data_IF_733805368884
#
_entry.id   IF_733805368884
#
_cell.length_a   1.000
_cell.length_b   1.000
_cell.length_c   1.000
_cell.angle_alpha   90.00
_cell.angle_beta   90.00
_cell.angle_gamma   90.00
#
_symmetry.space_group_name_H-M   'P 1'
#
loop_
_entity.id
_entity.type
_entity.pdbx_description
1 polymer ?
#
# COMPACT_ATOMS: atom_id res chain seq x y z
N UNK A 1 -51.64 -45.78 -71.92
CA UNK A 1 -50.52 -45.20 -72.21
C UNK A 1 -50.97 -43.46 -72.02
N UNK A 2 -50.52 -42.31 -70.84
CA UNK A 2 -49.66 -42.31 -70.38
C UNK A 2 -49.32 -40.79 -69.42
N UNK A 3 -49.75 -40.70 -68.31
CA UNK A 3 -48.67 -40.81 -67.33
C UNK A 3 -49.00 -38.57 -66.67
N UNK A 4 -49.35 -39.24 -65.65
CA UNK A 4 -50.10 -37.60 -64.51
C UNK A 4 -48.55 -37.27 -64.24
N UNK A 5 -47.80 -36.15 -64.46
CA UNK A 5 -46.83 -35.65 -64.20
C UNK A 5 -47.37 -34.55 -62.91
N UNK A 6 -46.86 -35.44 -61.58
CA UNK A 6 -47.37 -33.86 -60.41
C UNK A 6 -45.95 -33.14 -60.60
N UNK A 7 -46.48 -32.00 -60.07
CA UNK A 7 -45.34 -31.18 -59.01
C UNK A 7 -44.65 -31.65 -58.42
N UNK A 8 -43.15 -31.20 -58.69
CA UNK A 8 -41.93 -31.71 -57.69
C UNK A 8 -41.97 -30.67 -56.46
N UNK A 9 -41.91 -30.54 -55.40
CA UNK A 9 -42.02 -30.01 -53.89
C UNK A 9 -40.66 -29.23 -54.16
N UNK A 10 -40.16 -27.35 -53.93
CA UNK A 10 -39.11 -26.86 -53.84
C UNK A 10 -38.62 -27.51 -52.64
N UNK A 11 -37.19 -27.77 -52.37
CA UNK A 11 -36.73 -27.87 -51.19
C UNK A 11 -36.52 -26.65 -50.65
N UNK A 12 -37.49 -26.80 -49.31
CA UNK A 12 -37.03 -25.51 -48.70
C UNK A 12 -35.67 -25.54 -47.86
N UNK A 13 -34.66 -24.56 -48.01
CA UNK A 13 -33.72 -24.03 -47.57
C UNK A 13 -33.55 -24.84 -45.61
N UNK A 14 -33.02 -25.90 -45.72
CA UNK A 14 -33.02 -26.83 -43.94
C UNK A 14 -31.57 -25.80 -43.48
N UNK A 15 -32.03 -24.04 -43.13
CA UNK A 15 -30.77 -24.05 -42.00
C UNK A 15 -29.96 -25.24 -40.83
N UNK A 16 -29.21 -25.59 -41.54
CA UNK A 16 -28.56 -27.01 -40.31
C UNK A 16 -28.08 -26.46 -38.79
N UNK A 17 -28.17 -27.33 -38.39
CA UNK A 17 -27.90 -27.40 -36.86
C UNK A 17 -26.62 -26.92 -36.35
N UNK A 18 -25.82 -27.18 -37.54
CA UNK A 18 -24.16 -25.90 -37.43
C UNK A 18 -24.40 -24.43 -37.23
N UNK A 19 -25.34 -23.77 -37.77
CA UNK A 19 -26.41 -22.56 -37.88
C UNK A 19 -27.12 -21.76 -36.96
N UNK A 20 -27.97 -22.77 -36.46
CA UNK A 20 -28.68 -22.45 -35.08
C UNK A 20 -27.59 -22.66 -34.09
N UNK A 21 -27.10 -23.77 -33.93
CA UNK A 21 -25.55 -24.24 -32.54
C UNK A 21 -24.92 -23.10 -32.41
N UNK A 22 -23.89 -22.53 -33.59
CA UNK A 22 -22.85 -21.60 -33.28
C UNK A 22 -23.59 -20.45 -32.97
N UNK A 23 -24.74 -19.97 -32.93
CA UNK A 23 -25.19 -18.76 -33.13
C UNK A 23 -25.98 -18.84 -31.89
N UNK A 24 -26.46 -19.90 -31.03
CA UNK A 24 -26.88 -20.34 -29.68
C UNK A 24 -25.29 -20.34 -28.72
N UNK A 25 -24.05 -20.75 -29.35
CA UNK A 25 -23.21 -20.60 -28.27
C UNK A 25 -22.61 -19.46 -28.34
N UNK A 26 -22.72 -18.42 -29.31
CA UNK A 26 -22.29 -17.18 -29.45
C UNK A 26 -22.99 -16.44 -28.80
N UNK A 27 -24.28 -16.36 -28.38
CA UNK A 27 -25.44 -16.20 -27.69
C UNK A 27 -25.40 -16.03 -26.67
N UNK A 28 -25.06 -17.15 -26.08
CA UNK A 28 -24.43 -17.67 -25.00
C UNK A 28 -23.18 -16.67 -24.34
N UNK A 29 -22.04 -17.01 -25.19
CA UNK A 29 -21.05 -16.01 -24.68
C UNK A 29 -20.98 -14.67 -24.64
N UNK A 30 -22.06 -14.11 -25.29
CA UNK A 30 -22.03 -13.09 -24.92
C UNK A 30 -23.19 -12.35 -24.24
N UNK A 31 -23.78 -13.25 -23.72
CA UNK A 31 -24.57 -13.08 -22.03
C UNK A 31 -23.93 -13.62 -20.98
N UNK A 32 -23.05 -14.14 -21.18
CA UNK A 32 -21.92 -14.78 -19.94
C UNK A 32 -20.99 -13.45 -19.87
N UNK A 33 -20.58 -13.15 -20.84
CA UNK A 33 -19.67 -11.52 -21.04
C UNK A 33 -20.57 -10.49 -20.44
N UNK A 34 -21.71 -10.12 -20.70
CA UNK A 34 -22.33 -8.82 -19.90
C UNK A 34 -22.46 -9.51 -18.86
N UNK A 35 -23.10 -10.49 -18.87
CA UNK A 35 -23.42 -10.87 -17.23
C UNK A 35 -22.04 -10.66 -15.81
N UNK A 36 -20.67 -11.63 -16.27
CA UNK A 36 -19.57 -11.28 -15.82
C UNK A 36 -18.97 -9.33 -16.09
N UNK A 37 -19.35 -8.78 -16.82
CA UNK A 37 -18.83 -7.50 -16.89
C UNK A 37 -20.05 -6.79 -15.76
N UNK A 38 -21.35 -7.20 -15.76
CA UNK A 38 -22.03 -6.53 -14.86
C UNK A 38 -21.77 -7.11 -13.20
N UNK A 39 -21.17 -8.09 -13.26
CA UNK A 39 -20.81 -9.17 -11.80
C UNK A 39 -19.50 -8.23 -11.42
N UNK A 40 -18.81 -7.86 -12.06
CA UNK A 40 -17.52 -7.11 -12.00
C UNK A 40 -17.55 -5.89 -11.60
N UNK A 41 -18.41 -5.30 -12.00
CA UNK A 41 -18.65 -4.16 -12.07
C UNK A 41 -19.33 -3.35 -10.71
N UNK A 42 -20.27 -4.69 -10.12
CA UNK A 42 -21.36 -4.25 -9.02
C UNK A 42 -20.57 -4.98 -8.17
N UNK A 43 -19.24 -5.37 -8.03
CA UNK A 43 -18.04 -5.74 -7.24
C UNK A 43 -17.28 -4.49 -6.94
N UNK A 44 -16.61 -3.74 -7.92
CA UNK A 44 -15.93 -2.68 -8.17
C UNK A 44 -16.92 -1.60 -7.98
N UNK A 45 -18.30 -1.26 -7.68
CA UNK A 45 -18.97 -0.45 -7.28
C UNK A 45 -18.96 -0.59 -5.65
N UNK A 46 -19.22 -1.79 -5.16
CA UNK A 46 -19.48 -1.86 -3.49
C UNK A 46 -17.92 -1.77 -3.22
N UNK A 47 -17.13 -2.36 -3.40
CA UNK A 47 -15.79 -2.06 -3.12
C UNK A 47 -15.27 -0.09 -3.30
N UNK A 48 -15.64 0.71 -4.17
CA UNK A 48 -15.33 1.87 -4.07
C UNK A 48 -16.48 2.40 -3.16
N UNK A 49 -18.12 1.87 -2.78
CA UNK A 49 -18.35 2.27 -1.72
C UNK A 49 -18.24 2.14 -0.03
N UNK A 50 -17.51 1.01 -0.41
CA UNK A 50 -16.72 0.82 1.31
C UNK A 50 -15.53 1.36 1.38
N UNK A 51 -14.80 1.98 0.08
CA UNK A 51 -13.57 2.52 0.09
C UNK A 51 -13.64 3.92 0.88
N UNK A 52 -15.06 4.74 0.23
CA UNK A 52 -15.48 6.19 0.08
C UNK A 52 -15.80 6.20 1.66
N UNK A 53 -16.72 5.12 2.62
CA UNK A 53 -16.71 5.29 4.20
C UNK A 53 -15.18 6.11 4.61
N UNK A 54 -14.40 5.78 4.52
CA UNK A 54 -13.32 5.43 5.05
C UNK A 54 -12.18 6.77 4.37
N UNK A 55 -12.29 7.31 3.42
CA UNK A 55 -12.09 8.26 2.66
C UNK A 55 -12.86 9.63 2.63
N UNK A 56 -12.02 10.67 2.54
CA UNK A 56 -12.84 12.38 2.72
C UNK A 56 -12.34 12.75 1.51
N UNK A 57 -12.81 13.92 1.41
CA UNK A 57 -12.87 14.76 0.01
C UNK A 57 -11.59 15.95 0.34
N UNK A 58 -11.12 16.19 1.56
CA UNK A 58 -10.08 16.82 1.61
C UNK A 58 -8.88 16.47 2.16
N UNK A 59 -7.46 16.96 2.41
CA UNK A 59 -6.64 15.77 2.79
C UNK A 59 -6.35 16.76 4.48
N UNK A 60 -6.02 15.77 5.53
CA UNK A 60 -5.69 16.23 6.84
C UNK A 60 -4.46 17.10 6.99
N UNK A 61 -4.84 18.12 7.42
CA UNK A 61 -3.65 19.08 7.86
C UNK A 61 -2.26 18.12 8.69
N UNK A 62 -1.58 17.84 8.15
CA UNK A 62 -0.38 17.15 8.53
C UNK A 62 0.34 18.44 9.25
N UNK A 63 1.50 18.27 10.59
CA UNK A 63 2.28 19.12 11.10
C UNK A 63 3.29 19.08 9.73
N UNK A 64 4.06 20.67 10.05
CA UNK A 64 5.27 20.97 9.15
C UNK A 64 6.63 20.89 10.00
N UNK A 65 7.10 20.13 9.70
CA UNK A 65 8.41 20.56 10.48
C UNK A 65 9.83 21.41 10.12
N UNK A 66 9.69 22.61 10.97
CA UNK A 66 10.81 23.31 10.15
C UNK A 66 11.52 23.18 11.36
N UNK A 67 13.09 23.01 10.16
CA UNK A 67 14.07 22.48 11.44
C UNK A 67 15.37 23.85 10.86
N UNK A 68 16.24 24.50 10.94
CA UNK A 68 16.90 25.48 10.92
C UNK A 68 18.02 24.57 9.91
N UNK A 69 18.36 25.31 9.01
CA UNK A 69 19.05 25.15 8.32
C UNK A 69 20.68 24.02 8.84
N UNK A 70 21.13 25.14 10.01
CA UNK A 70 22.11 24.72 10.40
C UNK A 70 22.66 23.48 11.17
N UNK A 71 21.06 23.57 11.48
CA UNK A 71 20.79 21.68 12.37
C UNK A 71 20.75 20.52 11.76
N UNK A 72 19.82 20.83 10.47
CA UNK A 72 19.42 19.72 9.13
C UNK A 72 20.95 19.50 8.89
N UNK A 73 22.09 20.07 8.41
CA UNK A 73 23.74 19.98 7.94
C UNK A 73 23.94 19.10 9.38
N UNK A 74 23.47 19.42 10.40
CA UNK A 74 24.57 18.06 11.70
C UNK A 74 23.56 17.12 11.52
N UNK A 75 22.10 17.12 11.57
CA UNK A 75 21.69 15.59 11.44
C UNK A 75 21.89 14.96 10.35
N UNK A 76 22.47 15.69 8.94
CA UNK A 76 22.25 14.90 7.50
C UNK A 76 23.99 14.47 7.63
N UNK A 77 24.65 15.15 8.79
CA UNK A 77 25.52 14.53 8.35
C UNK A 77 25.86 13.18 9.68
N UNK A 78 25.48 13.59 10.32
CA UNK A 78 25.30 12.05 11.50
C UNK A 78 24.78 11.29 10.71
N UNK A 79 23.58 11.13 10.11
CA UNK A 79 23.02 10.11 9.42
C UNK A 79 23.76 9.71 8.11
N UNK A 80 24.80 10.77 7.57
CA UNK A 80 25.06 9.88 6.38
C UNK A 80 26.51 9.45 6.76
N UNK A 81 27.13 10.10 8.24
CA UNK A 81 28.84 9.37 8.35
C UNK A 81 27.71 7.66 9.30
N UNK A 82 26.88 7.84 9.72
CA UNK A 82 26.40 6.14 10.30
C UNK A 82 25.94 5.43 8.98
N UNK A 83 25.54 5.49 7.63
CA UNK A 83 25.09 4.92 6.17
C UNK A 83 26.42 4.81 5.75
N UNK A 84 27.66 5.54 5.53
CA UNK A 84 28.42 5.44 5.62
C UNK A 84 29.47 3.74 6.32
N UNK A 85 29.99 4.62 7.39
CA UNK A 85 30.20 3.26 8.26
C UNK A 85 29.35 1.79 8.65
N UNK A 86 28.11 1.75 8.12
CA UNK A 86 27.18 0.72 7.43
C UNK A 86 27.96 0.20 6.44
N UNK A 87 27.26 1.14 4.97
CA UNK A 87 28.52 0.28 4.10
C UNK A 87 29.90 -0.05 4.42
N UNK A 88 30.43 0.86 5.00
CA UNK A 88 31.84 0.00 5.22
C UNK A 88 32.03 -1.08 6.20
N UNK A 89 31.03 -1.70 7.25
CA UNK A 89 31.45 -2.10 8.13
C UNK A 89 32.04 -1.92 9.30
N UNK A 90 32.02 -0.60 9.62
CA UNK A 90 33.17 -0.19 10.24
C UNK A 90 32.46 0.08 11.76
N UNK A 91 32.88 -0.02 12.83
CA UNK A 91 32.07 0.45 14.22
C UNK A 91 31.98 1.94 14.29
N UNK A 92 31.05 2.51 14.68
CA UNK A 92 30.29 3.46 14.67
C UNK A 92 29.46 3.69 15.78
N UNK A 93 29.01 5.34 16.66
CA UNK A 93 28.49 5.04 17.75
C UNK A 93 26.50 4.99 17.12
N UNK A 94 26.11 4.69 18.02
CA UNK A 94 24.30 4.55 17.53
C UNK A 94 23.76 5.29 17.31
N UNK A 95 22.91 5.60 16.27
CA UNK A 95 22.18 6.65 15.17
C UNK A 95 20.98 6.85 16.63
N UNK A 96 20.45 8.24 16.95
CA UNK A 96 20.14 8.20 17.79
C UNK A 96 18.80 9.23 16.77
N UNK A 97 17.72 9.30 16.77
CA UNK A 97 16.95 9.93 16.22
C UNK A 97 15.55 10.16 16.97
N UNK A 98 14.94 11.11 16.68
CA UNK A 98 13.69 11.80 17.59
C UNK A 98 12.80 11.92 15.92
N UNK A 99 11.34 12.04 16.45
CA UNK A 99 10.12 12.40 15.89
C UNK A 99 10.56 13.82 14.71
N UNK A 100 11.09 14.82 14.72
CA UNK A 100 11.28 15.93 14.27
C UNK A 100 12.64 15.73 13.62
N UNK A 101 13.63 15.20 13.68
CA UNK A 101 14.79 14.29 12.63
C UNK A 101 13.99 13.71 11.62
N UNK A 102 13.13 12.50 12.47
CA UNK A 102 12.52 11.81 11.02
C UNK A 102 11.75 12.69 10.20
N UNK A 103 10.95 13.78 10.31
CA UNK A 103 10.34 14.23 9.57
C UNK A 103 11.16 15.52 8.83
N UNK A 104 12.03 15.94 9.19
CA UNK A 104 12.67 16.52 8.60
C UNK A 104 13.82 16.19 7.33
N UNK A 105 14.25 15.01 7.97
CA UNK A 105 14.66 14.35 6.59
C UNK A 105 13.40 13.30 5.18
N UNK A 106 12.55 13.23 6.04
CA UNK A 106 11.23 12.91 4.93
C UNK A 106 11.16 14.34 4.35
N UNK A 107 11.37 15.42 4.90
CA UNK A 107 11.17 16.92 3.79
C UNK A 107 12.05 17.38 2.75
N UNK A 108 13.45 16.62 3.37
CA UNK A 108 14.33 17.13 2.82
C UNK A 108 15.53 15.87 1.86
N UNK A 109 15.00 14.82 1.90
CA UNK A 109 16.00 13.63 1.20
C UNK A 109 15.04 13.38 0.22
N UNK A 110 15.82 13.44 -1.17
CA UNK A 110 15.35 13.16 -2.18
C UNK A 110 14.81 11.95 -2.43
N UNK A 111 15.18 10.66 -1.40
CA UNK A 111 14.45 9.20 -1.54
C UNK A 111 13.29 9.45 -0.66
N UNK A 112 13.00 10.07 -0.20
CA UNK A 112 11.22 10.38 0.70
C UNK A 112 10.13 11.49 0.05
N UNK A 113 10.72 12.26 -1.46
CA UNK A 113 9.91 13.08 -1.70
C UNK A 113 8.34 12.46 -2.08
N UNK A 114 8.01 11.22 -2.63
CA UNK A 114 6.49 11.23 -2.31
C UNK A 114 5.65 11.10 -1.02
N UNK A 115 6.32 10.78 -0.02
CA UNK A 115 5.96 10.54 1.01
C UNK A 115 6.19 12.38 1.90
N UNK A 116 6.59 13.23 1.08
CA UNK A 116 6.43 14.75 1.59
C UNK A 116 4.74 15.09 1.60
N UNK A 117 4.14 16.06 2.57
CA UNK A 117 3.16 16.38 2.40
C UNK A 117 2.08 15.58 3.18
N UNK A 118 2.48 13.76 2.91
CA UNK A 118 1.58 13.26 3.12
C UNK A 118 1.82 11.83 4.70
N UNK A 119 2.68 12.21 5.36
CA UNK A 119 3.20 11.43 6.16
C UNK A 119 4.20 12.60 7.06
N UNK A 120 3.46 12.51 8.43
CA UNK A 120 3.63 12.93 9.51
C UNK A 120 4.28 12.10 10.71
N UNK A 121 5.15 11.76 11.38
CA UNK A 121 5.81 11.12 12.41
C UNK A 121 6.02 11.56 13.49
N UNK A 122 5.74 10.99 14.49
CA UNK A 122 5.74 11.03 15.98
C UNK A 122 6.48 10.28 17.11
N UNK A 123 7.18 10.32 18.08
CA UNK A 123 7.67 9.29 18.67
C UNK A 123 6.98 9.21 20.05
N UNK A 124 6.33 8.32 20.83
CA UNK A 124 5.53 8.84 22.13
C UNK A 124 5.90 7.44 23.09
N UNK A 125 6.39 7.82 24.13
CA UNK A 125 7.06 6.81 24.96
C UNK A 125 7.93 5.45 24.02
N UNK A 126 7.53 4.41 23.73
CA UNK A 126 7.88 3.31 22.94
C UNK A 126 7.39 2.75 21.80
N UNK A 127 6.44 3.77 21.29
CA UNK A 127 5.98 3.81 20.29
C UNK A 127 5.89 4.89 19.23
N UNK A 128 6.03 4.05 17.97
CA UNK A 128 5.87 5.15 16.52
C UNK A 128 4.86 5.43 16.30
N UNK A 129 4.33 6.95 16.65
CA UNK A 129 3.16 7.14 15.88
C UNK A 129 2.69 8.42 14.48
N UNK A 130 2.16 7.48 13.54
CA UNK A 130 2.20 8.42 12.33
C UNK A 130 0.04 8.56 11.87
N UNK A 131 0.76 10.01 11.34
CA UNK A 131 -0.73 10.58 10.73
C UNK A 131 -0.05 10.30 8.93
N UNK A 132 -1.00 10.31 8.38
CA UNK A 132 -1.22 9.76 7.32
C UNK A 132 -2.30 10.68 6.28
N UNK A 133 -2.02 11.37 5.02
CA UNK A 133 -2.81 11.86 3.98
C UNK A 133 -2.32 11.40 3.06
N UNK A 134 -2.69 10.72 2.26
CA UNK A 134 -3.08 9.87 1.25
C UNK A 134 -3.60 10.38 0.06
N UNK A 135 -3.76 10.72 -1.54
CA UNK A 135 -4.60 10.71 -2.21
C UNK A 135 -4.67 9.66 -2.82
N UNK A 136 -6.09 9.48 -3.19
CA UNK A 136 -6.09 8.55 -3.84
C UNK A 136 -6.34 8.53 -5.06
N UNK A 137 -5.61 9.47 -5.69
CA UNK A 137 -5.86 10.11 -7.13
C UNK A 137 -4.95 8.97 -8.57
N UNK A 138 -4.04 8.22 -7.67
CA UNK A 138 -2.87 7.22 -8.01
C UNK A 138 -3.67 6.09 -7.71
N UNK A 139 -2.71 4.70 -8.71
CA UNK A 139 -3.23 3.47 -8.34
C UNK A 139 -5.24 2.90 -8.40
N UNK A 140 -5.70 2.62 -7.44
CA UNK A 140 -6.84 2.59 -7.65
C UNK A 140 -8.16 2.96 -8.11
N UNK A 141 -7.83 4.21 -8.17
CA UNK A 141 -8.44 4.93 -8.87
C UNK A 141 -8.85 4.96 -10.31
N UNK A 142 -7.28 4.97 -10.92
CA UNK A 142 -7.42 5.08 -12.58
C UNK A 142 -7.82 3.66 -12.92
N UNK A 143 -8.56 2.53 -12.35
CA UNK A 143 -9.36 1.22 -12.69
C UNK A 143 -10.70 1.71 -12.79
N UNK A 144 -11.02 1.05 -14.40
CA UNK A 144 -12.43 1.32 -14.65
C UNK A 144 -13.50 0.82 -13.44
N UNK A 145 -14.47 2.33 -13.10
CA UNK A 145 -15.19 1.76 -12.28
C UNK A 145 -15.16 1.92 -11.04
N UNK A 146 -13.63 2.49 -10.41
CA UNK A 146 -13.11 3.36 -9.13
C UNK A 146 -12.67 4.71 -9.19
N UNK A 147 -13.46 5.28 -10.55
CA UNK A 147 -13.07 7.23 -10.66
C UNK A 147 -13.71 7.60 -9.87
N UNK A 148 -14.26 6.82 -8.71
CA UNK A 148 -15.35 7.99 -7.32
C UNK A 148 -14.28 7.95 -6.31
N UNK A 149 -12.90 7.13 -6.48
CA UNK A 149 -12.21 7.96 -5.43
C UNK A 149 -11.03 8.73 -5.72
N UNK A 150 -11.25 9.08 -7.13
CA UNK A 150 -10.50 10.49 -7.91
C UNK A 150 -10.94 11.85 -6.82
N UNK A 151 -10.01 12.33 -6.26
CA UNK A 151 -9.70 13.65 -5.94
C UNK A 151 -10.59 13.35 -4.26
N UNK A 152 -10.11 12.11 -3.68
CA UNK A 152 -10.55 11.78 -2.23
C UNK A 152 -9.00 11.44 -1.65
N UNK A 153 -9.36 11.21 -0.09
CA UNK A 153 -7.91 11.43 0.70
C UNK A 153 -8.41 10.13 1.77
N UNK A 154 -7.59 9.43 1.50
CA UNK A 154 -7.12 8.62 2.71
C UNK A 154 -6.37 8.91 3.81
N UNK A 155 -7.27 9.94 4.54
CA UNK A 155 -6.72 10.45 6.22
C UNK A 155 -6.82 9.18 7.36
N UNK A 156 -5.80 9.12 7.99
CA UNK A 156 -5.71 8.26 9.22
C UNK A 156 -4.80 8.37 10.29
N UNK A 157 -4.70 7.52 11.39
CA UNK A 157 -3.48 7.17 12.08
C UNK A 157 -3.10 6.45 12.62
N UNK A 158 -1.94 5.94 12.79
CA UNK A 158 -2.06 4.47 13.32
C UNK A 158 -0.26 4.98 14.15
N UNK A 159 -0.61 3.57 15.55
CA UNK A 159 0.73 3.13 16.31
C UNK A 159 1.43 2.35 15.87
N UNK A 160 2.52 1.92 15.73
CA UNK A 160 3.74 0.98 15.47
C UNK A 160 4.82 0.62 16.61
N UNK A 161 4.61 -0.69 17.30
CA UNK A 161 5.82 -1.23 17.68
C UNK A 161 7.14 -1.32 16.80
N UNK A 162 7.86 -1.16 16.81
CA UNK A 162 9.06 -1.27 15.96
C UNK A 162 10.04 -1.99 17.05
N UNK A 163 11.07 -3.15 16.40
CA UNK A 163 12.47 -3.70 16.83
C UNK A 163 13.09 -4.57 16.04
N UNK A 164 14.36 -4.81 15.94
CA UNK A 164 14.67 -5.63 15.40
C UNK A 164 15.54 -6.50 16.55
N UNK A 165 15.24 -7.69 16.46
CA UNK A 165 15.83 -8.83 16.91
C UNK A 165 16.14 -9.99 16.28
N UNK A 166 17.54 -10.11 16.79
CA UNK A 166 17.99 -11.97 15.87
C UNK A 166 18.00 -11.58 14.67
N UNK A 167 18.44 -10.24 13.89
CA UNK A 167 18.27 -9.87 12.57
C UNK A 167 17.03 -9.77 11.62
N UNK A 168 16.23 -9.92 12.54
CA UNK A 168 14.65 -9.87 12.32
C UNK A 168 14.11 -8.77 12.77
N UNK A 169 13.37 -8.00 11.64
CA UNK A 169 12.63 -6.84 11.45
C UNK A 169 11.42 -6.66 12.18
N UNK A 170 10.62 -6.32 13.39
CA UNK A 170 9.61 -6.40 13.71
C UNK A 170 8.78 -5.01 13.81
N UNK A 171 7.91 -5.22 12.53
CA UNK A 171 6.90 -3.88 12.42
C UNK A 171 5.41 -4.45 13.10
N UNK A 172 4.89 -3.92 14.39
CA UNK A 172 3.73 -4.53 14.29
C UNK A 172 2.38 -3.16 14.60
N UNK A 173 1.45 -3.33 13.91
CA UNK A 173 0.48 -2.49 14.00
C UNK A 173 -0.32 -2.71 16.15
N UNK A 174 -0.09 -1.84 16.47
CA UNK A 174 -1.24 -1.41 17.97
C UNK A 174 -2.35 -0.70 17.83
N UNK A 175 -2.62 0.58 16.52
CA UNK A 175 -3.53 1.00 16.97
C UNK A 175 -3.92 1.49 15.36
N UNK A 176 -4.80 1.39 14.43
CA UNK A 176 -5.52 2.07 13.37
C UNK A 176 -6.37 3.30 13.86
N UNK A 177 -6.15 4.13 12.94
CA UNK A 177 -7.57 5.17 12.76
C UNK A 177 -8.11 5.45 11.24
N UNK A 178 -9.17 5.80 10.91
CA UNK A 178 -8.97 6.08 9.73
C UNK A 178 -10.45 6.87 9.69
N UNK A 179 -9.92 8.39 9.57
CA UNK A 179 -11.79 9.01 9.89
C UNK A 179 -12.09 8.84 11.29
N UNK A 180 -10.90 9.09 12.27
CA UNK A 180 -11.17 8.51 13.49
C UNK A 180 -11.89 7.78 14.04
N UNK A 181 -12.32 6.66 13.43
CA UNK A 181 -12.76 5.57 13.54
C UNK A 181 -11.53 4.48 13.61
N UNK A 182 -11.66 3.16 14.34
CA UNK A 182 -11.00 2.50 14.73
C UNK A 182 -11.94 1.34 13.77
N UNK A 183 -11.05 0.17 13.09
CA UNK A 183 -11.75 -0.65 12.05
C UNK A 183 -12.32 -1.61 13.26
N UNK A 184 -13.18 -2.33 13.04
CA UNK A 184 -13.72 -3.51 13.62
C UNK A 184 -12.37 -4.21 14.21
N UNK A 185 -12.73 -4.73 15.75
CA UNK A 185 -11.82 -5.78 16.19
C UNK A 185 -11.27 -6.59 15.65
N UNK A 186 -11.81 -7.56 14.31
CA UNK A 186 -11.71 -8.92 13.74
C UNK A 186 -10.60 -8.33 12.58
N UNK A 187 -10.60 -7.35 12.39
CA UNK A 187 -9.63 -6.83 11.56
C UNK A 187 -8.27 -6.07 12.12
N UNK A 188 -8.84 -5.16 12.86
CA UNK A 188 -7.56 -5.42 13.95
C UNK A 188 -6.54 -6.00 14.88
N UNK A 189 -7.59 -7.07 15.44
CA UNK A 189 -6.73 -8.27 15.50
C UNK A 189 -5.81 -8.95 14.63
N UNK A 190 -5.87 -9.30 13.26
CA UNK A 190 -5.57 -10.11 12.09
C UNK A 190 -4.26 -8.79 11.66
N UNK A 191 -4.56 -7.78 11.81
CA UNK A 191 -3.29 -6.60 11.83
C UNK A 191 -2.22 -6.43 12.84
N UNK A 192 -2.66 -6.14 14.17
CA UNK A 192 -1.58 -6.90 14.36
C UNK A 192 -1.14 -7.85 15.32
N UNK A 193 -1.42 -9.21 14.82
CA UNK A 193 -0.89 -10.33 14.83
C UNK A 193 0.51 -10.63 13.47
N UNK A 194 0.49 -9.76 12.54
CA UNK A 194 1.36 -9.55 11.29
C UNK A 194 2.52 -9.12 11.75
N UNK A 195 3.40 -9.55 11.17
CA UNK A 195 5.14 -8.34 10.76
C UNK A 195 4.93 -7.48 9.80
N UNK A 196 4.16 -6.37 9.81
CA UNK A 196 4.70 -5.52 8.58
C UNK A 196 5.78 -5.32 8.11
N UNK A 197 6.84 -5.74 8.18
CA UNK A 197 7.84 -5.66 8.04
C UNK A 197 8.61 -7.23 7.27
N UNK A 198 7.72 -8.19 7.15
CA UNK A 198 8.10 -9.00 6.74
C UNK A 198 8.61 -9.72 5.55
N UNK A 199 8.35 -9.03 4.20
CA UNK A 199 8.73 -8.65 2.94
C UNK A 199 9.45 -7.71 2.97
N UNK A 200 10.15 -7.00 3.75
CA UNK A 200 11.38 -6.08 3.53
C UNK A 200 12.87 -7.13 3.09
N UNK A 201 12.44 -7.98 3.40
CA UNK A 201 13.53 -9.39 3.04
C UNK A 201 13.57 -9.89 1.82
N UNK A 202 12.52 -9.93 1.38
CA UNK A 202 12.17 -10.26 -0.06
C UNK A 202 13.36 -9.27 -1.40
N UNK A 203 13.55 -8.37 -1.08
CA UNK A 203 15.10 -7.32 -1.63
C UNK A 203 15.97 -7.82 -1.18
N UNK A 204 17.02 -8.33 -1.91
CA UNK A 204 18.16 -8.84 -1.04
C UNK A 204 19.10 -7.17 -0.54
N UNK A 205 18.91 -6.48 -1.42
CA UNK A 205 19.68 -5.17 -0.63
C UNK A 205 18.90 -4.96 0.66
N UNK A 206 17.60 -4.67 0.58
CA UNK A 206 17.10 -4.64 1.82
C UNK A 206 17.73 -5.80 2.93
N UNK A 207 17.75 -6.94 3.07
CA UNK A 207 18.26 -8.13 3.59
C UNK A 207 19.79 -7.83 4.11
N UNK A 208 20.63 -7.26 3.12
CA UNK A 208 21.80 -7.11 3.82
C UNK A 208 22.06 -6.01 4.38
N UNK A 209 21.31 -4.60 4.37
CA UNK A 209 21.16 -3.36 5.08
C UNK A 209 20.83 -4.23 6.38
N UNK A 210 19.36 -5.09 6.73
CA UNK A 210 19.02 -5.15 7.80
C UNK A 210 20.35 -6.20 8.98
N UNK A 211 20.72 -7.09 8.12
CA UNK A 211 22.19 -7.79 8.42
C UNK A 211 23.29 -7.02 8.80
N UNK A 212 23.34 -5.79 9.05
CA UNK A 212 24.35 -4.79 9.03
C UNK A 212 24.33 -4.16 10.65
N UNK A 213 22.51 -4.38 10.33
CA UNK A 213 22.25 -3.62 11.90
C UNK A 213 22.13 -4.82 13.08
N UNK A 214 22.74 -4.09 14.22
CA UNK A 214 22.59 -5.38 15.18
C UNK A 214 21.45 -5.27 16.18
N UNK A 215 21.01 -3.65 16.52
CA UNK A 215 18.98 -3.79 16.94
C UNK A 215 18.77 -2.18 16.64
N UNK A 216 17.48 -2.08 16.53
CA UNK A 216 16.69 -0.95 16.07
C UNK A 216 15.43 -0.91 17.73
N UNK A 217 15.37 0.08 17.82
CA UNK A 217 15.19 0.24 19.31
C UNK A 217 14.07 1.43 19.89
N UNK A 218 12.83 1.43 19.65
CA UNK A 218 12.09 2.69 20.29
C UNK A 218 11.89 3.11 21.21
N UNK A 219 11.89 3.94 22.43
CA UNK A 219 12.73 4.40 23.80
C UNK A 219 12.22 5.65 24.21
N UNK A 220 11.77 6.12 25.17
CA UNK A 220 11.59 7.48 25.44
C UNK A 220 11.30 8.45 24.24
N UNK A 221 10.70 8.44 23.62
CA UNK A 221 10.62 9.28 22.81
C UNK A 221 11.96 9.36 21.51
N UNK A 222 12.48 8.59 21.55
CA UNK A 222 13.58 8.27 20.36
C UNK A 222 13.74 7.08 19.64
N UNK A 223 14.02 6.68 18.32
CA UNK A 223 14.63 5.26 17.77
C UNK A 223 16.45 5.53 17.74
N UNK A 224 16.74 4.51 18.30
CA UNK A 224 17.87 4.14 17.83
C UNK A 224 18.50 2.94 17.17
N UNK A 225 19.69 3.01 16.46
CA UNK A 225 19.86 1.93 15.33
C UNK A 225 21.23 1.66 15.80
N UNK A 226 21.57 0.40 15.79
CA UNK A 226 23.01 -0.09 16.24
C UNK A 226 23.66 -0.61 15.24
N UNK A 227 25.02 -0.58 14.65
CA UNK A 227 25.79 -1.06 13.68
C UNK A 227 26.14 -2.55 14.66
N UNK A 228 25.86 -3.83 13.41
CA UNK A 228 26.63 -5.17 13.84
C UNK A 228 28.36 -4.84 13.60
N UNK A 229 28.77 -4.29 13.29
CA UNK A 229 30.30 -3.86 13.25
C UNK A 229 30.91 -3.85 14.96
N UNK A 230 31.64 -5.02 15.21
CA UNK A 230 32.26 -4.83 16.40
C UNK A 230 33.35 -3.77 16.01
N UNK A 231 33.77 -3.54 17.64
CA UNK A 231 34.63 -2.51 18.14
C UNK A 231 36.09 -3.20 17.63
#
# INVERSE_FOLDING_TARGET
>A
MSDQSKPSPQPTKRRGCFFYGCITVLVIVVLVGIAGFFAVRYGLNKFAAFVEQYTETSPMKLPVVQMPTAEYAELDKRVTAFNDALASQKATPPLVLTGDEINALMVNNPAWQQLKGKLYVMIEEDQIKGQVSMPMDDGLAQLPGLSKLKGRFLNGSASLKISLQDGTLFVTMQSLQVKGQSPPENIMAQLRARNLAQNIYNDPKNAETMRKLESIEVKDGKITIKSSAKE
#
